data_IF_548364706067
#
_entry.id   IF_548364706067
#
_cell.length_a   1.000
_cell.length_b   1.000
_cell.length_c   1.000
_cell.angle_alpha   90.00
_cell.angle_beta   90.00
_cell.angle_gamma   90.00
#
_symmetry.space_group_name_H-M   'P 1'
#
loop_
_entity.id
_entity.type
_entity.pdbx_description
1 polymer ?
#
# COMPACT_ATOMS: atom_id res chain seq x y z
N UNK A 1 -6.01 -2.11 30.26
CA UNK A 1 -4.45 -1.67 30.53
C UNK A 1 -3.94 -1.60 29.04
N UNK A 2 -4.00 -0.07 29.21
CA UNK A 2 -3.24 0.55 28.15
C UNK A 2 -2.08 0.97 27.79
N UNK A 3 -1.80 0.59 26.39
CA UNK A 3 -0.40 0.50 26.24
C UNK A 3 -0.12 1.94 25.41
N UNK A 4 0.40 2.65 26.21
CA UNK A 4 0.97 3.81 25.78
C UNK A 4 2.34 3.73 25.52
N UNK A 5 2.51 2.89 24.17
CA UNK A 5 4.13 3.04 23.40
C UNK A 5 4.74 4.30 23.34
N UNK A 6 5.50 4.37 24.38
CA UNK A 6 6.94 5.26 24.13
C UNK A 6 6.98 5.63 22.51
N UNK A 7 6.68 6.10 21.96
CA UNK A 7 7.44 6.45 20.25
C UNK A 7 9.31 6.30 20.74
N UNK A 8 9.75 5.71 20.44
CA UNK A 8 10.89 6.01 20.41
C UNK A 8 11.81 7.50 20.37
N UNK A 9 11.79 8.04 21.48
CA UNK A 9 12.30 9.57 21.19
C UNK A 9 14.09 9.65 20.45
N UNK A 10 14.48 8.13 20.12
CA UNK A 10 15.58 8.83 19.35
C UNK A 10 15.06 7.90 18.01
N UNK A 11 14.10 7.57 17.51
CA UNK A 11 13.80 7.14 15.90
C UNK A 11 13.58 8.89 15.37
N UNK A 12 12.59 9.49 16.52
CA UNK A 12 12.58 10.91 16.11
C UNK A 12 13.58 12.21 16.06
N UNK A 13 14.73 11.92 17.32
CA UNK A 13 15.59 12.54 17.40
C UNK A 13 16.94 12.48 16.20
N UNK A 14 16.68 10.56 15.80
CA UNK A 14 17.30 10.47 14.28
C UNK A 14 17.18 11.43 13.01
N UNK A 15 15.65 11.35 12.94
CA UNK A 15 15.04 11.99 11.40
C UNK A 15 14.94 13.57 11.61
N UNK A 16 14.39 14.10 12.93
CA UNK A 16 14.15 15.75 13.21
C UNK A 16 15.41 16.33 14.00
N UNK A 17 16.68 15.92 13.56
CA UNK A 17 18.31 16.48 14.61
C UNK A 17 18.03 18.16 14.85
N UNK A 18 17.80 18.84 14.33
CA UNK A 18 17.73 20.38 14.64
C UNK A 18 16.73 20.76 15.69
N UNK A 19 15.57 20.29 15.38
CA UNK A 19 14.51 20.94 16.06
C UNK A 19 13.63 20.29 17.11
N UNK A 20 14.14 20.84 18.71
CA UNK A 20 13.36 19.82 19.42
C UNK A 20 12.24 20.91 19.88
N UNK A 21 11.91 22.06 19.84
CA UNK A 21 10.79 23.48 19.71
C UNK A 21 9.40 22.00 18.60
N UNK A 22 9.93 22.22 17.47
CA UNK A 22 9.11 21.55 16.31
C UNK A 22 8.66 20.38 16.39
N UNK A 23 9.72 19.23 17.01
CA UNK A 23 8.89 17.99 17.39
C UNK A 23 7.85 17.64 18.59
N UNK A 24 8.47 18.83 19.62
CA UNK A 24 7.20 19.16 20.63
C UNK A 24 6.07 19.43 20.81
N UNK A 25 6.24 20.38 19.39
CA UNK A 25 4.60 20.84 18.92
C UNK A 25 3.80 19.81 17.92
N UNK A 26 4.66 19.24 16.99
CA UNK A 26 4.15 18.08 16.23
C UNK A 26 3.61 16.95 17.07
N UNK A 27 4.14 16.45 18.47
CA UNK A 27 4.07 15.41 19.30
C UNK A 27 2.12 15.62 19.43
N UNK A 28 2.36 16.76 20.18
CA UNK A 28 1.41 17.27 20.99
C UNK A 28 -0.24 17.47 20.17
N UNK A 29 0.18 17.78 18.67
CA UNK A 29 -1.15 17.45 17.59
C UNK A 29 -1.68 16.23 17.21
N UNK A 30 -0.23 15.05 17.74
CA UNK A 30 -0.81 13.43 17.26
C UNK A 30 -1.79 13.61 18.23
N UNK A 31 -1.65 13.51 19.54
CA UNK A 31 -2.95 12.97 20.89
C UNK A 31 -4.38 13.23 19.95
N UNK A 32 -4.41 13.21 19.12
CA UNK A 32 -5.60 13.16 18.28
C UNK A 32 -5.90 12.16 17.11
N UNK A 33 -5.06 11.25 17.05
CA UNK A 33 -5.07 10.36 16.95
C UNK A 33 -5.52 9.98 15.21
N UNK A 34 -4.79 10.87 14.75
CA UNK A 34 -4.43 11.16 12.97
C UNK A 34 -3.64 11.73 13.02
N UNK A 35 -2.26 11.06 12.78
CA UNK A 35 -0.99 11.51 12.59
C UNK A 35 -0.64 11.63 11.00
N UNK A 36 -0.85 12.61 10.43
CA UNK A 36 0.27 13.45 9.75
C UNK A 36 1.55 13.63 9.96
N UNK A 37 2.58 12.40 9.96
CA UNK A 37 4.12 13.45 10.35
C UNK A 37 4.29 13.80 9.58
N UNK A 38 4.07 15.10 9.00
CA UNK A 38 4.20 15.89 8.05
C UNK A 38 5.32 16.30 7.78
N UNK A 39 6.54 16.02 8.20
CA UNK A 39 7.87 16.18 8.20
C UNK A 39 7.82 17.81 6.90
N UNK A 40 8.25 18.80 7.39
CA UNK A 40 7.89 19.76 6.43
C UNK A 40 8.43 19.60 5.16
N UNK A 41 8.23 20.14 4.36
CA UNK A 41 7.79 19.61 3.03
C UNK A 41 9.22 20.80 2.55
N UNK A 42 9.83 21.14 2.85
CA UNK A 42 11.32 22.02 2.72
C UNK A 42 12.24 20.97 3.60
N UNK A 43 11.92 20.32 4.32
CA UNK A 43 13.35 19.70 4.51
C UNK A 43 14.13 18.70 4.01
N UNK A 44 13.14 17.79 3.04
CA UNK A 44 13.63 16.92 2.06
C UNK A 44 13.73 17.50 0.42
N UNK A 45 12.80 18.49 -0.01
CA UNK A 45 12.75 18.98 -0.72
C UNK A 45 13.70 20.08 -1.23
N UNK A 46 15.04 20.16 -0.38
CA UNK A 46 16.44 21.31 0.09
C UNK A 46 17.57 20.23 -0.32
N UNK A 47 17.34 19.13 -0.31
CA UNK A 47 18.53 18.45 -1.12
C UNK A 47 19.30 18.60 -2.64
N UNK A 48 19.14 19.99 -2.96
CA UNK A 48 19.49 19.73 -4.29
C UNK A 48 20.63 18.97 -4.84
N UNK A 49 21.30 18.17 -3.84
CA UNK A 49 22.56 17.52 -3.74
C UNK A 49 22.30 15.83 -3.86
N UNK A 50 21.16 15.63 -3.77
CA UNK A 50 21.07 14.11 -3.63
C UNK A 50 19.84 13.98 -4.74
N UNK A 51 19.80 13.17 -5.91
CA UNK A 51 19.04 13.24 -6.86
C UNK A 51 18.08 11.70 -7.05
N UNK A 52 17.47 11.37 -8.19
CA UNK A 52 17.18 10.23 -8.00
C UNK A 52 17.68 8.90 -8.70
N UNK A 53 18.97 9.62 -9.18
CA UNK A 53 20.00 8.72 -9.56
C UNK A 53 21.12 8.04 -8.30
N UNK A 54 21.16 8.64 -7.46
CA UNK A 54 21.62 8.77 -6.05
C UNK A 54 20.68 7.94 -5.05
N UNK A 55 19.74 8.03 -5.60
CA UNK A 55 19.05 7.19 -5.08
C UNK A 55 18.62 6.12 -5.16
N UNK A 56 18.62 5.87 -6.72
CA UNK A 56 18.71 4.62 -7.89
C UNK A 56 19.98 3.86 -6.74
N UNK A 57 20.82 4.58 -7.32
CA UNK A 57 22.17 3.91 -7.01
C UNK A 57 22.33 3.14 -5.41
N UNK A 58 21.48 4.00 -3.87
CA UNK A 58 21.88 3.50 -2.95
C UNK A 58 20.82 2.47 -2.61
N UNK A 59 19.65 2.54 -3.44
CA UNK A 59 18.69 1.27 -3.56
C UNK A 59 19.53 0.04 -3.64
N UNK A 60 20.31 0.05 -4.99
CA UNK A 60 20.67 -0.90 -5.71
C UNK A 60 21.66 -1.42 -4.58
N UNK A 61 22.64 -0.95 -4.33
CA UNK A 61 24.17 -0.90 -3.45
C UNK A 61 23.44 -1.35 -2.14
N UNK A 62 23.06 -1.30 -1.53
CA UNK A 62 22.60 -1.14 0.10
C UNK A 62 21.14 -1.95 -0.10
N UNK A 63 20.15 -1.97 -0.29
CA UNK A 63 18.97 -2.47 0.04
C UNK A 63 18.59 -3.43 -0.84
N UNK A 64 19.23 -3.83 -2.14
CA UNK A 64 18.77 -4.50 -2.72
C UNK A 64 19.47 -6.23 -2.29
N UNK A 65 20.01 -6.45 -1.70
CA UNK A 65 21.58 -7.30 -0.86
C UNK A 65 20.68 -8.03 0.17
N UNK A 66 19.82 -6.75 1.12
CA UNK A 66 19.18 -7.14 1.97
C UNK A 66 17.75 -8.02 1.93
N UNK A 67 16.97 -6.98 0.74
CA UNK A 67 16.15 -8.19 1.07
C UNK A 67 16.33 -9.36 -0.47
N UNK A 68 16.80 -9.32 -0.83
CA UNK A 68 17.49 -10.61 -1.50
C UNK A 68 17.16 -11.60 -0.41
N UNK A 69 17.54 -11.55 0.64
CA UNK A 69 18.02 -12.50 2.00
C UNK A 69 16.98 -13.31 1.86
N UNK A 70 15.36 -11.91 1.90
CA UNK A 70 14.52 -12.76 1.98
C UNK A 70 13.36 -13.07 0.70
N UNK A 71 14.22 -13.50 -0.15
CA UNK A 71 13.76 -14.24 -1.55
C UNK A 71 12.92 -13.30 -2.36
N UNK A 72 13.26 -12.14 -2.48
CA UNK A 72 12.61 -11.24 -3.12
C UNK A 72 13.64 -10.77 -4.20
N UNK A 73 13.28 -10.53 -5.49
CA UNK A 73 14.12 -10.09 -6.68
C UNK A 73 13.72 -8.49 -7.24
N UNK A 74 14.45 -7.97 -7.55
CA UNK A 74 13.89 -6.52 -8.48
C UNK A 74 14.98 -5.56 -8.39
N UNK A 75 14.86 -4.50 -8.71
CA UNK A 75 16.10 -3.45 -8.50
C UNK A 75 15.19 -2.21 -9.05
N UNK A 76 16.24 -1.11 -8.76
CA UNK A 76 16.17 0.31 -8.70
C UNK A 76 14.90 0.51 -7.74
N UNK A 77 13.65 0.54 -7.69
CA UNK A 77 12.83 1.01 -6.94
C UNK A 77 11.22 -0.09 -6.63
N UNK A 78 12.14 -1.07 -7.46
CA UNK A 78 10.48 -2.29 -7.07
C UNK A 78 11.48 -3.38 -7.04
N UNK A 79 10.72 -4.48 -5.71
CA UNK A 79 10.96 -5.59 -5.21
C UNK A 79 10.31 -6.32 -5.46
N UNK A 80 10.30 -7.84 -5.95
CA UNK A 80 8.86 -8.40 -6.02
C UNK A 80 9.36 -9.79 -5.57
N UNK A 81 8.24 -10.75 -4.98
CA UNK A 81 8.58 -12.24 -4.47
C UNK A 81 7.57 -13.01 -5.16
N UNK A 82 7.21 -14.03 -5.63
CA UNK A 82 5.88 -14.79 -6.41
C UNK A 82 5.83 -16.17 -5.86
N UNK A 83 4.57 -16.57 -5.69
CA UNK A 83 4.59 -18.11 -5.46
C UNK A 83 3.88 -18.19 -7.01
N UNK A 84 2.65 -19.59 -6.61
CA UNK A 84 2.29 -20.09 -7.73
C UNK A 84 0.74 -18.81 -7.70
N UNK A 85 0.58 -18.09 -6.43
CA UNK A 85 -0.91 -17.92 -7.33
C UNK A 85 -0.94 -16.16 -6.85
N UNK A 86 0.32 -15.55 -6.36
CA UNK A 86 0.48 -13.88 -6.01
C UNK A 86 1.50 -13.88 -6.25
N UNK A 87 1.90 -12.00 -6.56
CA UNK A 87 3.19 -11.59 -6.43
C UNK A 87 3.17 -10.13 -4.92
N UNK A 88 4.02 -10.61 -4.42
CA UNK A 88 3.92 -9.83 -3.18
C UNK A 88 5.07 -8.43 -3.82
N UNK A 89 5.36 -7.31 -3.87
CA UNK A 89 5.67 -6.24 -4.30
C UNK A 89 6.02 -5.20 -2.73
N UNK A 90 7.28 -4.72 -3.06
CA UNK A 90 7.93 -3.68 -2.25
C UNK A 90 8.78 -2.47 -3.54
N UNK A 91 7.79 -1.75 -3.04
CA UNK A 91 7.62 -0.23 -4.05
C UNK A 91 8.15 0.79 -3.20
N UNK A 92 8.89 1.32 -3.31
CA UNK A 92 9.55 2.89 -2.96
C UNK A 92 9.34 3.80 -4.22
N UNK A 93 8.08 4.87 -3.48
CA UNK A 93 7.96 5.71 -4.19
C UNK A 93 8.84 7.14 -3.58
N UNK A 94 10.10 7.43 -4.56
CA UNK A 94 10.87 8.27 -4.38
C UNK A 94 10.16 9.55 -4.80
N UNK A 95 9.93 10.84 -3.56
CA UNK A 95 9.79 12.27 -4.07
C UNK A 95 10.85 12.61 -5.91
N UNK A 96 9.77 13.74 -6.44
CA UNK A 96 10.82 14.07 -7.74
C UNK A 96 12.01 14.43 -7.56
N UNK A 97 12.69 14.49 -6.58
CA UNK A 97 13.67 15.02 -6.37
C UNK A 97 15.08 13.68 -5.88
N UNK A 98 14.30 12.45 -5.35
CA UNK A 98 15.15 11.85 -4.84
C UNK A 98 15.32 12.07 -3.01
N UNK A 99 14.86 13.58 -2.28
CA UNK A 99 15.43 13.51 -1.55
C UNK A 99 14.27 12.66 0.07
N UNK A 100 13.40 11.90 -0.48
CA UNK A 100 12.44 11.81 0.29
C UNK A 100 11.84 10.13 -0.36
N UNK A 101 11.32 8.98 0.28
CA UNK A 101 10.87 7.95 0.02
C UNK A 101 9.63 7.40 0.69
N UNK A 102 8.43 6.86 0.06
CA UNK A 102 7.51 6.62 0.60
C UNK A 102 7.96 4.99 0.50
N UNK A 103 7.00 3.50 1.24
CA UNK A 103 7.33 2.29 1.01
C UNK A 103 6.21 1.56 0.57
N UNK A 104 5.57 1.27 -0.66
CA UNK A 104 4.32 0.61 -0.35
C UNK A 104 4.42 -0.81 -0.06
N UNK A 105 3.76 -1.80 0.22
CA UNK A 105 3.71 -3.13 0.29
C UNK A 105 2.36 -3.50 -0.24
N UNK A 106 3.00 -4.40 -1.59
CA UNK A 106 1.49 -4.55 -2.43
C UNK A 106 1.32 -6.19 -2.59
N UNK A 107 -0.04 -6.28 -2.72
CA UNK A 107 0.06 -7.71 -3.33
C UNK A 107 -0.81 -7.83 -4.34
N UNK A 108 -0.69 -8.35 -5.48
CA UNK A 108 -1.53 -8.72 -6.70
C UNK A 108 -1.76 -10.29 -6.36
N UNK A 109 -2.91 -10.90 -6.71
CA UNK A 109 -3.35 -12.13 -7.09
C UNK A 109 -3.28 -12.59 -8.82
N UNK A 110 -2.68 -14.00 -8.88
CA UNK A 110 -2.83 -14.31 -10.20
C UNK A 110 -4.42 -14.85 -10.65
N UNK A 111 -4.26 -15.15 -11.83
CA UNK A 111 -5.35 -15.68 -12.57
C UNK A 111 -6.89 -14.66 -12.13
N UNK A 112 -7.00 -13.88 -11.61
CA UNK A 112 -8.06 -12.64 -11.95
C UNK A 112 -6.97 -11.31 -12.44
N UNK A 113 -7.37 -11.38 -13.80
CA UNK A 113 -7.01 -10.28 -14.64
C UNK A 113 -7.40 -8.92 -14.54
N UNK A 114 -6.61 -7.98 -14.50
CA UNK A 114 -6.96 -7.31 -14.15
C UNK A 114 -6.36 -5.95 -15.38
N UNK A 115 -6.24 -4.54 -15.97
CA UNK A 115 -7.95 -4.77 -17.13
C UNK A 115 -8.13 -6.05 -18.03
N UNK A 116 -9.48 -5.95 -18.48
CA UNK A 116 -9.93 -7.31 -19.44
C UNK A 116 -8.67 -7.23 -20.51
N UNK A 117 -9.17 -7.98 -21.07
CA UNK A 117 -7.86 -8.47 -22.30
C UNK A 117 -6.83 -7.72 -23.37
N UNK A 118 -7.15 -6.45 -23.34
CA UNK A 118 -5.89 -5.03 -24.06
C UNK A 118 -5.44 -4.91 -22.65
N UNK A 119 -5.43 -5.13 -21.88
CA UNK A 119 -4.09 -4.52 -20.85
C UNK A 119 -2.90 -5.39 -20.11
N UNK A 120 -2.25 -5.67 -20.63
CA UNK A 120 -0.54 -6.42 -20.49
C UNK A 120 -0.50 -6.02 -18.83
N UNK A 121 -0.34 -6.81 -18.03
CA UNK A 121 0.28 -6.52 -16.90
C UNK A 121 1.89 -6.29 -16.98
N UNK A 122 2.30 -5.47 -16.69
CA UNK A 122 3.38 -5.12 -16.73
C UNK A 122 4.16 -5.50 -15.77
N UNK A 123 5.26 -6.19 -15.39
CA UNK A 123 6.00 -6.37 -13.82
C UNK A 123 6.88 -4.88 -13.37
N UNK A 124 6.81 -3.91 -14.20
CA UNK A 124 7.79 -2.75 -14.32
C UNK A 124 6.99 -1.54 -14.20
N UNK A 125 5.52 -1.81 -14.45
CA UNK A 125 4.94 -0.26 -14.05
C UNK A 125 3.60 -0.62 -13.80
N UNK A 126 3.39 -1.56 -12.58
CA UNK A 126 2.06 -1.65 -12.25
C UNK A 126 1.45 -1.61 -10.91
N UNK A 127 1.98 -0.78 -9.64
CA UNK A 127 1.33 -0.60 -8.74
C UNK A 127 0.24 -0.13 -8.72
N UNK A 128 -0.62 0.35 -9.67
CA UNK A 128 -1.48 0.99 -9.66
C UNK A 128 -2.65 -0.17 -9.50
N UNK A 129 -2.24 -1.68 -10.10
CA UNK A 129 -3.28 -2.69 -10.29
C UNK A 129 -2.93 -3.79 -9.31
N UNK A 130 -2.85 -3.42 -8.47
CA UNK A 130 -2.36 -4.21 -6.90
C UNK A 130 -4.04 -4.15 -6.18
N UNK A 131 -4.39 -5.43 -5.31
CA UNK A 131 -5.70 -5.66 -4.80
C UNK A 131 -5.50 -5.28 -3.71
N UNK A 132 -4.13 -5.30 -2.73
CA UNK A 132 -3.82 -5.15 -1.54
C UNK A 132 -3.24 -4.18 -1.86
N UNK A 133 -3.36 -3.03 -0.78
CA UNK A 133 -1.56 -2.25 -0.34
C UNK A 133 -1.43 -1.39 0.78
N UNK A 134 -0.36 -1.91 1.80
CA UNK A 134 -0.44 -0.92 2.86
C UNK A 134 0.60 -0.17 2.79
N UNK A 135 1.03 1.07 2.73
CA UNK A 135 2.21 1.84 3.14
C UNK A 135 2.62 1.77 4.55
N UNK A 136 3.79 1.58 4.46
CA UNK A 136 5.00 1.01 5.42
C UNK A 136 4.97 2.09 6.20
N UNK A 137 4.98 1.90 7.91
CA UNK A 137 5.34 3.00 8.88
C UNK A 137 5.88 2.18 9.87
N UNK A 138 6.71 2.91 11.18
CA UNK A 138 7.10 2.42 11.85
C UNK A 138 6.29 3.22 12.96
N UNK A 139 5.34 3.37 12.54
CA UNK A 139 4.41 3.36 13.98
C UNK A 139 2.22 3.66 13.38
N UNK A 140 2.35 2.96 12.41
CA UNK A 140 1.26 2.59 11.70
C UNK A 140 0.16 3.66 11.38
N UNK A 141 0.81 4.87 10.82
CA UNK A 141 0.55 5.65 10.35
C UNK A 141 0.19 6.06 8.92
N UNK A 142 -0.80 6.21 8.37
CA UNK A 142 -0.69 5.85 6.59
C UNK A 142 0.59 7.21 5.95
N UNK A 143 1.36 7.87 6.58
CA UNK A 143 1.58 8.76 5.86
C UNK A 143 2.77 9.10 6.49
N UNK A 144 4.18 8.20 5.87
CA UNK A 144 5.14 8.02 6.42
C UNK A 144 6.62 8.18 5.30
N UNK A 145 7.56 9.21 5.70
CA UNK A 145 8.63 9.47 4.24
C UNK A 145 9.43 9.03 5.06
N UNK A 146 10.34 8.71 4.45
CA UNK A 146 12.11 8.33 4.83
C UNK A 146 12.96 9.75 4.30
N UNK A 147 13.62 10.08 4.75
CA UNK A 147 14.29 11.37 4.54
C UNK A 147 15.51 10.53 3.60
N UNK A 148 16.01 11.12 2.77
CA UNK A 148 17.74 10.92 2.10
C UNK A 148 18.72 11.80 2.04
N UNK A 149 19.65 12.25 2.40
CA UNK A 149 20.79 13.21 2.64
C UNK A 149 21.93 12.66 1.48
N UNK A 150 22.55 13.79 1.23
CA UNK A 150 24.06 13.67 0.45
C UNK A 150 24.59 12.96 1.11
N UNK A 151 24.74 12.67 2.39
CA UNK A 151 25.95 11.57 2.54
C UNK A 151 25.14 10.40 2.54
N UNK A 152 26.23 9.11 1.92
CA UNK A 152 25.58 7.63 1.57
C UNK A 152 25.94 6.68 2.90
N UNK A 153 26.69 6.85 4.01
CA UNK A 153 26.28 6.34 5.06
C UNK A 153 25.20 6.64 6.09
N UNK A 154 24.78 7.67 5.81
CA UNK A 154 23.25 8.32 6.75
C UNK A 154 22.48 7.26 5.91
N UNK A 155 22.19 7.75 4.47
CA UNK A 155 21.54 7.02 3.85
C UNK A 155 21.28 5.22 3.65
N UNK A 156 22.58 4.68 3.65
CA UNK A 156 22.47 3.34 4.14
C UNK A 156 21.82 3.20 5.59
N UNK A 157 22.05 3.71 6.68
CA UNK A 157 21.52 3.48 7.90
C UNK A 157 19.67 3.74 7.61
N UNK A 158 19.27 4.55 6.69
CA UNK A 158 18.06 4.99 6.72
C UNK A 158 17.68 3.42 5.74
N UNK A 159 18.06 3.25 4.71
CA UNK A 159 17.75 1.71 4.05
C UNK A 159 17.70 0.58 4.97
N UNK A 160 18.64 0.21 5.70
CA UNK A 160 18.43 -0.84 6.95
C UNK A 160 17.74 -0.76 8.26
N UNK A 161 17.48 0.78 8.53
CA UNK A 161 15.82 1.13 8.93
C UNK A 161 14.80 0.38 8.20
N UNK A 162 14.17 0.91 6.78
CA UNK A 162 13.52 0.29 6.40
C UNK A 162 13.46 -1.13 6.17
N UNK A 163 14.34 -1.73 6.28
CA UNK A 163 14.76 -2.97 5.73
C UNK A 163 14.19 -4.01 7.06
N UNK A 164 14.54 -3.09 8.46
CA UNK A 164 13.78 -3.62 9.57
C UNK A 164 12.81 -3.63 9.93
N UNK A 165 11.71 -2.57 9.80
CA UNK A 165 10.68 -2.71 9.19
C UNK A 165 9.66 -3.26 8.47
N UNK A 166 10.37 -3.98 7.46
CA UNK A 166 9.71 -4.38 6.36
C UNK A 166 10.21 -5.85 7.22
N UNK A 167 11.07 -6.20 7.48
CA UNK A 167 10.93 -7.81 7.99
C UNK A 167 10.21 -7.75 9.59
N UNK A 168 10.10 -6.68 10.07
CA UNK A 168 9.06 -6.17 11.73
C UNK A 168 7.52 -6.83 11.23
N UNK A 169 7.33 -5.73 10.47
CA UNK A 169 5.72 -5.33 9.65
C UNK A 169 5.40 -5.85 8.67
N UNK A 170 6.33 -5.59 7.34
CA UNK A 170 5.82 -6.05 5.73
C UNK A 170 5.88 -7.56 5.93
N UNK A 171 6.83 -8.43 6.30
CA UNK A 171 7.05 -9.86 6.37
C UNK A 171 5.71 -10.49 6.91
N UNK A 172 4.99 -9.25 8.04
CA UNK A 172 4.16 -10.45 8.78
C UNK A 172 2.78 -10.38 8.04
N UNK A 173 2.74 -8.78 7.81
CA UNK A 173 2.08 -8.23 6.35
C UNK A 173 1.12 -9.14 4.94
N UNK A 174 3.09 -9.54 4.40
CA UNK A 174 2.51 -10.65 3.19
C UNK A 174 1.97 -11.88 4.12
N UNK A 175 2.59 -12.42 4.66
CA UNK A 175 1.83 -13.78 5.15
C UNK A 175 0.52 -13.66 5.68
N UNK A 176 -0.20 -13.06 5.98
CA UNK A 176 -1.64 -13.24 6.33
C UNK A 176 -2.41 -13.56 4.81
N UNK A 177 -1.79 -13.23 3.65
CA UNK A 177 -2.29 -13.50 2.15
C UNK A 177 -1.86 -14.83 2.01
N UNK A 178 -1.24 -15.79 2.79
CA UNK A 178 -0.89 -17.17 2.50
C UNK A 178 -2.42 -18.11 2.64
N UNK A 179 -3.37 -17.28 3.46
CA UNK A 179 -4.14 -18.09 3.50
C UNK A 179 -5.39 -17.23 2.38
N UNK A 180 -5.18 -16.98 1.34
CA UNK A 180 -6.70 -15.91 0.75
C UNK A 180 -7.93 -16.25 0.68
N UNK A 181 -8.23 -16.94 1.05
CA UNK A 181 -9.41 -17.54 0.88
C UNK A 181 -10.55 -17.22 2.43
N UNK A 182 -9.67 -17.32 3.47
CA UNK A 182 -9.30 -16.58 4.76
C UNK A 182 -9.97 -15.03 5.06
N UNK A 183 -9.41 -14.51 3.77
CA UNK A 183 -9.59 -13.11 3.88
C UNK A 183 -10.23 -12.99 3.55
N UNK A 184 -10.79 -13.49 1.98
CA UNK A 184 -11.58 -12.79 1.11
C UNK A 184 -12.93 -13.30 1.57
N UNK A 185 -13.10 -14.56 2.42
CA UNK A 185 -14.48 -14.72 2.95
C UNK A 185 -15.17 -13.91 3.90
N UNK A 186 -13.72 -13.31 4.46
CA UNK A 186 -14.73 -12.02 5.75
C UNK A 186 -14.99 -10.98 4.94
N UNK A 187 -14.03 -10.49 3.69
CA UNK A 187 -14.60 -9.19 3.26
C UNK A 187 -15.98 -8.76 3.14
N UNK A 188 -16.72 -8.03 3.53
CA UNK A 188 -18.08 -7.74 3.39
C UNK A 188 -18.54 -6.42 2.41
N UNK A 189 -19.79 -6.18 1.92
CA UNK A 189 -20.22 -4.93 1.54
C UNK A 189 -19.34 -4.12 2.56
N UNK A 190 -19.93 -4.09 3.92
CA UNK A 190 -19.91 -2.95 5.29
C UNK A 190 -18.29 -2.90 5.03
N UNK A 191 -17.18 -4.05 4.52
CA UNK A 191 -15.82 -3.27 5.02
C UNK A 191 -15.54 -2.11 3.35
N UNK A 192 -16.06 -2.47 2.51
CA UNK A 192 -16.13 -1.43 1.35
C UNK A 192 -16.29 0.19 1.80
N UNK A 193 -17.44 0.14 2.34
CA UNK A 193 -17.91 1.50 3.20
C UNK A 193 -17.42 2.10 4.24
N UNK A 194 -17.01 1.31 5.04
CA UNK A 194 -15.70 2.03 5.83
C UNK A 194 -14.58 2.06 5.85
N UNK A 195 -13.86 1.91 4.31
CA UNK A 195 -12.66 2.45 3.34
C UNK A 195 -13.15 3.56 3.52
N UNK A 196 -14.18 4.28 2.78
CA UNK A 196 -14.55 5.29 2.38
C UNK A 196 -14.38 6.61 3.62
N UNK A 197 -13.99 6.42 5.09
CA UNK A 197 -13.43 7.05 6.33
C UNK A 197 -12.11 6.93 6.50
N UNK A 198 -11.65 6.41 5.82
CA UNK A 198 -10.03 6.28 5.77
C UNK A 198 -9.40 5.50 7.46
N UNK A 199 -10.69 4.63 7.80
CA UNK A 199 -10.03 3.66 8.89
C UNK A 199 -9.92 3.02 8.76
N UNK A 200 -8.54 2.37 9.08
CA UNK A 200 -8.14 0.68 9.29
C UNK A 200 -8.84 0.51 10.19
N UNK A 201 -10.00 -1.00 10.13
CA UNK A 201 -10.82 -1.10 11.26
C UNK A 201 -9.79 -2.00 12.59
N UNK A 202 -10.14 -1.06 13.50
CA UNK A 202 -9.18 -1.55 14.65
C UNK A 202 -9.82 -2.81 15.29
N UNK A 203 -10.60 -3.73 15.01
CA UNK A 203 -11.21 -5.04 15.25
C UNK A 203 -10.77 -5.75 14.61
N UNK A 204 -10.65 -5.41 13.36
CA UNK A 204 -10.17 -6.90 12.39
C UNK A 204 -8.99 -6.79 11.89
N UNK A 205 -8.11 -6.30 12.16
CA UNK A 205 -6.48 -6.33 11.46
C UNK A 205 -6.46 -6.31 9.93
N UNK A 206 -7.59 -5.73 9.29
CA UNK A 206 -7.37 -5.94 7.95
C UNK A 206 -6.42 -4.82 7.65
N UNK A 207 -5.53 -5.79 5.49
CA UNK A 207 -4.77 -5.19 4.97
C UNK A 207 -5.78 -4.06 4.59
N UNK A 208 -4.86 -2.54 4.43
CA UNK A 208 -5.69 -1.54 3.80
C UNK A 208 -5.93 -2.35 2.22
N UNK A 209 -7.06 -1.03 1.33
CA UNK A 209 -6.94 -1.32 -0.09
C UNK A 209 -6.65 -0.33 -0.15
N UNK A 210 -5.96 -0.35 -2.12
CA UNK A 210 -5.67 0.95 -2.48
C UNK A 210 -6.02 2.11 -2.56
N UNK A 211 -5.13 2.83 -1.33
CA UNK A 211 -5.92 4.23 -0.71
C UNK A 211 -5.41 5.48 -0.87
N UNK A 212 -4.96 5.46 -2.57
CA UNK A 212 -4.88 6.75 -3.02
C UNK A 212 -5.33 7.80 -3.59
N UNK A 213 -6.62 7.31 -3.80
CA UNK A 213 -7.36 8.41 -4.86
C UNK A 213 -8.61 7.82 -4.49
N UNK A 214 -9.90 8.34 -4.05
CA UNK A 214 -11.27 8.47 -3.60
C UNK A 214 -12.01 7.62 -4.69
N UNK A 215 -11.30 6.98 -5.61
CA UNK A 215 -11.66 7.03 -7.30
C UNK A 215 -11.65 5.36 -8.22
N UNK A 216 -11.11 4.92 -7.24
CA UNK A 216 -10.51 3.59 -6.97
C UNK A 216 -10.81 2.32 -6.74
N UNK A 217 -11.99 2.02 -5.65
CA UNK A 217 -12.19 1.26 -4.80
C UNK A 217 -12.85 -0.28 -5.64
N UNK A 218 -13.28 -0.01 -7.11
CA UNK A 218 -13.84 -0.98 -7.93
C UNK A 218 -13.29 -2.21 -8.53
N UNK A 219 -11.78 -2.14 -8.52
CA UNK A 219 -10.74 -3.18 -8.43
C UNK A 219 -10.89 -4.09 -7.65
N UNK A 220 -10.70 -3.59 -6.23
CA UNK A 220 -11.48 -4.66 -5.07
C UNK A 220 -12.76 -5.24 -5.10
N UNK A 221 -13.61 -4.38 -5.12
CA UNK A 221 -14.81 -4.90 -5.56
C UNK A 221 -15.24 -5.81 -6.25
N UNK A 222 -14.79 -5.49 -7.63
CA UNK A 222 -14.59 -6.52 -8.53
C UNK A 222 -13.70 -7.80 -8.33
N UNK A 223 -12.49 -7.80 -7.72
CA UNK A 223 -11.76 -8.90 -7.42
C UNK A 223 -12.57 -9.75 -6.36
N UNK A 224 -13.26 -9.22 -5.06
CA UNK A 224 -13.49 -10.21 -4.28
C UNK A 224 -14.53 -10.64 -4.95
N UNK A 225 -16.00 -9.73 -5.91
CA UNK A 225 -16.75 -10.57 -6.83
C UNK A 225 -16.26 -11.74 -7.63
N UNK A 226 -15.25 -11.67 -8.04
CA UNK A 226 -14.23 -12.68 -9.22
C UNK A 226 -14.07 -14.09 -8.23
N UNK A 227 -13.74 -13.70 -7.48
CA UNK A 227 -13.37 -14.73 -6.41
C UNK A 227 -14.76 -15.58 -5.92
N UNK A 228 -15.42 -15.08 -5.20
CA UNK A 228 -17.02 -15.17 -4.75
C UNK A 228 -17.24 -16.15 -5.84
N UNK A 229 -17.24 -15.77 -7.40
CA UNK A 229 -17.93 -16.50 -8.21
C UNK A 229 -16.95 -17.79 -8.93
N UNK A 230 -15.70 -17.99 -8.46
CA UNK A 230 -14.68 -19.08 -9.01
C UNK A 230 -14.97 -20.04 -7.97
N UNK A 231 -15.47 -19.61 -6.38
CA UNK A 231 -15.39 -20.12 -5.41
C UNK A 231 -17.13 -20.83 -4.91
N UNK A 232 -18.08 -20.37 -6.26
CA UNK A 232 -19.70 -20.88 -6.03
C UNK A 232 -19.92 -20.13 -5.26
N UNK A 233 -19.51 -19.35 -4.28
CA UNK A 233 -20.16 -18.54 -3.37
C UNK A 233 -21.52 -17.29 -3.90
N UNK A 234 -22.12 -17.81 -4.88
CA UNK A 234 -23.22 -17.44 -5.80
C UNK A 234 -24.00 -16.19 -4.51
N UNK A 235 -24.20 -16.34 -3.48
CA UNK A 235 -24.96 -15.08 -2.81
C UNK A 235 -24.12 -14.01 -2.73
N UNK A 236 -22.90 -14.08 -2.09
CA UNK A 236 -21.65 -13.01 -1.90
C UNK A 236 -21.70 -12.90 -3.42
N UNK A 237 -21.08 -13.23 -4.44
CA UNK A 237 -20.83 -12.73 -5.90
C UNK A 237 -22.11 -12.03 -6.65
N UNK A 238 -23.16 -12.28 -6.33
CA UNK A 238 -24.50 -11.37 -6.80
C UNK A 238 -24.66 -10.11 -5.42
N UNK A 239 -24.55 -10.14 -4.58
CA UNK A 239 -24.65 -9.10 -3.64
C UNK A 239 -23.31 -8.07 -3.97
N UNK A 240 -22.65 -8.25 -4.25
CA UNK A 240 -21.24 -7.69 -4.80
C UNK A 240 -21.10 -6.88 -5.90
N UNK A 241 -21.72 -8.11 -7.01
CA UNK A 241 -21.89 -7.61 -8.40
C UNK A 241 -23.54 -6.40 -8.04
N UNK A 242 -24.26 -6.59 -7.39
CA UNK A 242 -25.31 -5.48 -6.66
C UNK A 242 -24.50 -4.48 -6.54
N UNK A 243 -23.37 -4.41 -5.77
CA UNK A 243 -23.49 -3.56 -4.61
C UNK A 243 -22.31 -2.61 -6.19
N UNK A 244 -21.06 -2.96 -6.36
CA UNK A 244 -20.85 -2.49 -8.11
C UNK A 244 -21.07 -1.98 -8.88
N UNK A 245 -22.05 -2.27 -9.08
CA UNK A 245 -23.27 -1.32 -9.88
C UNK A 245 -23.75 -0.05 -9.43
N UNK A 246 -24.77 -0.45 -8.10
CA UNK A 246 -25.28 0.70 -7.46
C UNK A 246 -23.97 1.80 -7.07
N UNK A 247 -22.70 1.34 -7.00
CA UNK A 247 -21.80 2.95 -6.63
C UNK A 247 -20.71 3.09 -8.14
N UNK A 248 -20.92 2.33 -8.87
CA UNK A 248 -20.67 2.67 -10.46
C UNK A 248 -21.18 3.65 -11.63
N UNK A 249 -22.74 3.64 -10.76
CA UNK A 249 -23.81 4.58 -11.51
C UNK A 249 -23.31 6.15 -11.48
N UNK A 250 -22.09 6.89 -12.26
CA UNK A 250 -22.08 7.83 -12.52
C UNK A 250 -23.22 8.49 -13.92
N UNK A 251 -23.77 9.06 -14.28
CA UNK A 251 -24.96 8.91 -15.54
C UNK A 251 -24.37 9.25 -16.52
N UNK A 252 -22.87 9.30 -16.40
CA UNK A 252 -22.61 9.67 -17.95
C UNK A 252 -22.12 8.17 -18.64
N UNK A 253 -22.36 8.01 -19.85
CA UNK A 253 -21.61 6.99 -20.65
C UNK A 253 -19.96 6.91 -21.01
N UNK A 254 -19.53 8.34 -21.22
CA UNK A 254 -17.86 8.27 -20.93
C UNK A 254 -17.29 7.58 -20.20
N UNK A 255 -17.74 7.37 -18.87
CA UNK A 255 -16.69 6.79 -17.36
C UNK A 255 -17.34 5.74 -17.04
N UNK A 256 -18.03 5.01 -18.19
CA UNK A 256 -18.36 3.71 -17.46
C UNK A 256 -16.69 2.97 -17.45
N UNK A 257 -16.86 2.46 -16.23
CA UNK A 257 -16.10 1.67 -15.58
C UNK A 257 -15.61 0.12 -16.24
N UNK A 258 -14.27 -0.50 -16.25
CA UNK A 258 -14.17 -1.88 -17.36
C UNK A 258 -14.92 -2.96 -16.64
N UNK A 259 -15.89 -3.20 -16.07
CA UNK A 259 -16.84 -4.25 -15.09
C UNK A 259 -17.90 -4.09 -15.39
N UNK A 260 -18.56 -2.84 -15.86
CA UNK A 260 -20.30 -2.61 -15.35
C UNK A 260 -20.97 -3.52 -16.06
N UNK A 261 -20.83 -4.25 -17.49
CA UNK A 261 -21.20 -4.71 -18.31
C UNK A 261 -21.13 -6.68 -17.81
N UNK A 262 -19.60 -6.60 -16.67
CA UNK A 262 -19.73 -7.96 -16.46
C UNK A 262 -20.66 -8.32 -14.99
N UNK A 263 -20.58 -7.54 -14.13
CA UNK A 263 -21.76 -7.17 -13.05
C UNK A 263 -22.94 -7.10 -13.91
N UNK A 264 -23.46 -6.54 -14.69
CA UNK A 264 -25.09 -6.53 -15.43
C UNK A 264 -25.08 -8.20 -15.92
N UNK A 265 -24.43 -8.29 -17.12
CA UNK A 265 -24.84 -9.75 -16.94
C UNK A 265 -25.04 -10.99 -16.11
N UNK A 266 -23.78 -10.93 -14.75
CA UNK A 266 -24.41 -11.99 -13.33
C UNK A 266 -25.55 -11.83 -13.12
N UNK A 267 -25.74 -10.39 -13.02
CA UNK A 267 -26.91 -10.13 -11.93
C UNK A 267 -28.37 -10.69 -13.02
N UNK A 268 -28.44 -10.44 -14.54
CA UNK A 268 -29.45 -11.23 -15.54
C UNK A 268 -29.03 -12.71 -15.41
N UNK A 269 -27.99 -13.10 -15.22
CA UNK A 269 -28.00 -14.70 -15.37
C UNK A 269 -28.43 -15.52 -13.96
N UNK A 270 -28.48 -14.28 -12.88
CA UNK A 270 -28.66 -15.34 -11.82
C UNK A 270 -30.09 -14.66 -10.30
N UNK A 271 -30.99 -13.73 -12.22
CA UNK A 271 -32.02 -13.15 -11.23
C UNK A 271 -33.05 -14.35 -11.70
#
# INVERSE_FOLDING_TARGET
MLFKRKIDEDILKYHFSKDKKLIRKEIESTNLGIGWIHVPINTWRKSKEFTNADFKECINEYFQPLIATQGFTGKDYKFYKEDDSKFYLINFFPDRNGGGTQVDLLVKVKGITYPPKHFKFNKSKSTKYCEFSKRLSPINTSVWHWAFKSNKDDNKAVLEDIYRIILEKGIPYFKQFENLDTILSKITIGTFENLKYGIQDPKTGFPSFYREFHEDIFPSIYFVFKHADINDDKDKAFKLAKYGIGKLHKPYKKYQRPYTEEFENYIKENN
#
